data_IF_552909958218
#
_entry.id   IF_552909958218
#
_cell.length_a   1.000
_cell.length_b   1.000
_cell.length_c   1.000
_cell.angle_alpha   90.00
_cell.angle_beta   90.00
_cell.angle_gamma   90.00
#
_symmetry.space_group_name_H-M   'P 1'
#
loop_
_entity.id
_entity.type
_entity.pdbx_description
1 polymer ?
#
# COMPACT_ATOMS: atom_id res chain seq x y z
N UNK A 1 -5.18 10.27 -22.85
CA UNK A 1 -4.38 10.03 -21.26
C UNK A 1 -3.08 9.01 -21.31
N UNK A 2 -2.03 9.49 -21.22
CA UNK A 2 -1.09 8.38 -21.17
C UNK A 2 -0.83 7.59 -19.79
N UNK A 3 -0.77 7.07 -19.30
CA UNK A 3 -0.57 6.41 -17.97
C UNK A 3 0.80 5.49 -18.28
N UNK A 4 2.05 6.28 -17.16
CA UNK A 4 3.02 5.72 -16.98
C UNK A 4 3.37 4.98 -15.34
N UNK A 5 3.58 3.51 -16.12
CA UNK A 5 4.41 3.14 -14.45
C UNK A 5 5.40 3.42 -14.32
N UNK A 6 5.90 3.82 -13.34
CA UNK A 6 7.31 4.13 -13.00
C UNK A 6 7.85 3.24 -11.62
N UNK A 7 9.30 2.92 -11.34
CA UNK A 7 9.08 2.36 -10.12
C UNK A 7 9.65 3.55 -8.85
N UNK A 8 8.97 3.56 -8.13
CA UNK A 8 9.76 4.40 -6.70
C UNK A 8 11.04 4.87 -6.50
N UNK A 9 11.20 5.74 -6.52
CA UNK A 9 13.11 5.68 -6.95
C UNK A 9 13.30 6.72 -4.87
N UNK A 10 12.08 7.71 -4.44
CA UNK A 10 12.75 8.50 -3.29
C UNK A 10 11.39 8.06 -2.13
N UNK A 11 12.15 8.02 -0.91
CA UNK A 11 11.23 7.92 0.32
C UNK A 11 10.20 8.26 0.68
N UNK A 12 9.88 9.66 -0.21
CA UNK A 12 8.15 10.30 -0.41
C UNK A 12 7.28 9.36 -1.00
N UNK A 13 7.94 8.69 -2.21
CA UNK A 13 6.86 7.90 -2.99
C UNK A 13 6.82 6.41 -2.32
N UNK A 14 7.58 6.41 -1.87
CA UNK A 14 7.24 4.51 -1.03
C UNK A 14 6.48 5.31 0.43
N UNK A 15 6.69 6.14 1.02
CA UNK A 15 5.62 6.85 2.08
C UNK A 15 4.45 6.83 1.35
N UNK A 16 4.03 7.71 0.52
CA UNK A 16 2.77 8.13 -0.61
C UNK A 16 2.14 6.61 -0.37
N UNK A 17 2.89 5.56 -1.20
CA UNK A 17 2.47 4.33 -1.34
C UNK A 17 2.01 3.53 -0.76
N UNK A 18 2.73 3.55 0.25
CA UNK A 18 2.16 2.65 1.77
C UNK A 18 1.51 2.96 1.93
N UNK A 19 0.87 4.84 2.61
CA UNK A 19 -0.36 5.01 3.18
C UNK A 19 -1.63 4.97 2.15
N UNK A 20 -1.31 4.97 0.69
CA UNK A 20 -2.40 4.24 -0.27
C UNK A 20 -2.68 2.80 -0.17
N UNK A 21 -1.63 2.37 0.10
CA UNK A 21 -2.15 0.85 0.36
C UNK A 21 -2.57 0.58 2.04
N UNK A 22 -2.41 1.10 2.71
CA UNK A 22 -2.88 0.35 3.96
C UNK A 22 -4.19 1.31 3.94
N UNK A 23 -4.69 2.71 3.34
CA UNK A 23 -5.89 3.25 3.26
C UNK A 23 -6.77 2.52 2.82
N UNK A 24 -6.33 1.80 1.31
CA UNK A 24 -7.38 1.10 0.30
C UNK A 24 -7.64 -0.17 1.39
N UNK A 25 -6.86 -0.82 1.82
CA UNK A 25 -7.16 -1.98 2.74
C UNK A 25 -8.18 -1.63 3.81
N UNK A 26 -8.75 -0.50 4.55
CA UNK A 26 -9.39 -0.34 5.45
C UNK A 26 -11.00 0.25 4.62
N UNK A 27 -10.54 0.94 3.48
CA UNK A 27 -11.74 1.57 2.51
C UNK A 27 -12.40 0.41 1.87
N UNK A 28 -11.42 -0.61 1.23
CA UNK A 28 -12.24 -1.51 -0.11
C UNK A 28 -12.17 -2.83 0.37
N UNK A 29 -11.38 -3.30 1.70
CA UNK A 29 -11.71 -4.24 2.42
C UNK A 29 -12.49 -4.76 3.58
N UNK A 30 -13.22 -3.45 4.19
CA UNK A 30 -13.85 -3.67 5.17
C UNK A 30 -15.05 -4.47 5.44
N UNK A 31 -15.76 -4.40 4.44
CA UNK A 31 -17.06 -5.21 4.24
C UNK A 31 -16.57 -6.94 3.98
N UNK A 32 -15.58 -6.86 3.33
CA UNK A 32 -15.44 -8.33 2.70
C UNK A 32 -14.48 -9.28 3.54
N UNK A 33 -13.66 -8.79 3.79
CA UNK A 33 -12.16 -9.60 4.57
C UNK A 33 -12.53 -9.37 6.57
N UNK A 34 -12.41 -10.23 7.36
CA UNK A 34 -12.38 -10.21 8.90
C UNK A 34 -11.89 -9.35 9.19
N UNK A 35 -12.44 -8.73 10.18
CA UNK A 35 -11.85 -7.38 10.84
C UNK A 35 -10.46 -7.34 11.67
N UNK A 36 -10.06 -9.31 12.19
CA UNK A 36 -8.62 -9.49 12.39
C UNK A 36 -7.65 -9.03 11.33
N UNK A 37 -8.21 -10.11 9.84
CA UNK A 37 -6.97 -9.76 8.87
C UNK A 37 -7.39 -8.33 8.04
N UNK A 38 -7.49 -7.40 8.87
CA UNK A 38 -7.31 -5.69 8.18
C UNK A 38 -6.31 -5.18 8.94
N UNK A 39 -6.69 -5.70 10.39
CA UNK A 39 -6.04 -5.22 11.39
C UNK A 39 -4.15 -5.80 11.46
N UNK A 40 -4.42 -7.30 10.62
CA UNK A 40 -2.46 -7.21 10.74
C UNK A 40 -2.02 -6.75 8.99
N UNK A 41 -2.52 -5.73 8.86
CA UNK A 41 -2.08 -4.79 7.55
C UNK A 41 -2.34 -3.58 8.25
N UNK A 42 -0.83 -3.11 8.95
CA UNK A 42 -0.47 -2.21 9.46
C UNK A 42 0.20 -1.33 8.39
N UNK A 43 0.16 0.39 8.74
CA UNK A 43 0.81 0.63 8.02
C UNK A 43 2.32 0.66 7.87
N UNK A 44 3.07 -0.22 9.05
CA UNK A 44 4.80 -0.45 9.17
C UNK A 44 4.62 -1.99 8.18
N UNK A 45 3.53 -2.46 7.90
CA UNK A 45 3.64 -3.80 7.44
C UNK A 45 3.01 -3.18 5.85
N UNK A 46 2.71 -2.10 5.34
CA UNK A 46 2.36 -1.56 4.13
C UNK A 46 3.74 -1.05 3.83
N UNK A 47 4.41 -0.29 4.32
CA UNK A 47 6.27 0.20 4.66
C UNK A 47 6.71 -0.63 3.92
N UNK A 48 7.03 -1.73 4.64
CA UNK A 48 7.97 -3.00 4.40
C UNK A 48 7.58 -3.33 2.73
N UNK A 49 6.44 -3.63 2.85
CA UNK A 49 6.02 -4.39 1.56
C UNK A 49 6.66 -3.07 0.37
N UNK A 50 6.25 -1.81 0.35
CA UNK A 50 6.57 -0.56 -0.23
C UNK A 50 8.10 -0.55 -0.55
N UNK A 51 8.81 -0.90 0.54
CA UNK A 51 10.43 -1.17 -0.02
C UNK A 51 10.42 -2.00 -0.38
N UNK A 52 10.08 -3.82 -0.17
CA UNK A 52 10.55 -4.74 -0.83
C UNK A 52 10.25 -5.22 -2.23
N UNK A 53 9.15 -4.35 -2.38
CA UNK A 53 8.53 -4.21 -3.97
C UNK A 53 7.99 -3.62 -4.62
N UNK A 54 9.25 -2.60 -4.91
CA UNK A 54 9.37 -0.77 -5.41
C UNK A 54 7.90 -0.96 -6.70
N UNK A 55 8.45 -1.81 -7.64
CA UNK A 55 8.18 -2.21 -8.72
C UNK A 55 5.92 -2.80 -9.00
N UNK A 56 5.73 -3.32 -7.69
CA UNK A 56 4.81 -4.00 -7.71
C UNK A 56 3.68 -2.39 -7.36
N UNK A 57 2.23 -2.28 -8.99
CA UNK A 57 1.51 -1.47 -8.65
C UNK A 57 0.87 -0.82 -7.43
#
# INVERSE_FOLDING_TARGET
>A
MVITIKAMETAEEIEGKSRVHWQTWREAYNEILPAEFQEQMTLDKCRFYSQKYPEIP
#
